data_IF_730797468155
#
_entry.id   IF_730797468155
#
_cell.length_a   1.000
_cell.length_b   1.000
_cell.length_c   1.000
_cell.angle_alpha   90.00
_cell.angle_beta   90.00
_cell.angle_gamma   90.00
#
_symmetry.space_group_name_H-M   'P 1'
#
loop_
_entity.id
_entity.type
_entity.pdbx_description
1 polymer ?
#
# COMPACT_ATOMS: atom_id res chain seq x y z
N UNK A 1 25.43 23.11 74.93
CA UNK A 1 25.97 23.99 73.85
C UNK A 1 26.07 22.61 72.77
N UNK A 2 24.87 23.49 71.34
CA UNK A 2 25.03 22.40 69.88
C UNK A 2 24.18 21.50 70.16
N UNK A 3 22.96 21.15 69.92
CA UNK A 3 22.48 21.08 68.38
C UNK A 3 22.48 20.73 67.36
N UNK A 4 21.73 19.16 67.40
CA UNK A 4 20.85 18.81 66.29
C UNK A 4 21.54 18.37 65.23
N UNK A 5 21.81 17.56 64.64
CA UNK A 5 21.36 17.11 62.66
C UNK A 5 21.11 15.82 62.68
N UNK A 6 19.52 15.53 62.67
CA UNK A 6 19.15 14.37 62.45
C UNK A 6 19.42 14.49 60.61
N UNK A 7 20.40 13.43 59.76
CA UNK A 7 20.63 14.12 58.79
C UNK A 7 19.91 13.43 57.53
N UNK A 8 18.40 13.92 57.59
CA UNK A 8 17.38 13.18 56.38
C UNK A 8 18.05 13.00 55.01
N UNK A 9 18.53 11.75 54.50
CA UNK A 9 18.80 11.44 53.33
C UNK A 9 17.43 10.54 53.15
N UNK A 10 16.67 11.52 52.58
CA UNK A 10 15.59 11.15 51.59
C UNK A 10 15.99 10.59 50.36
N UNK A 11 15.84 9.56 49.97
CA UNK A 11 16.60 8.75 48.91
C UNK A 11 15.01 9.08 48.15
N UNK A 12 14.97 10.18 47.79
CA UNK A 12 14.13 10.47 46.35
C UNK A 12 14.42 9.33 45.07
N UNK A 13 14.55 8.46 45.30
CA UNK A 13 14.40 7.34 44.04
C UNK A 13 13.18 7.83 43.43
N UNK A 14 13.89 9.17 41.72
CA UNK A 14 13.49 8.91 40.79
C UNK A 14 13.45 7.81 39.81
N UNK A 15 11.93 7.08 39.95
CA UNK A 15 11.71 6.25 39.39
C UNK A 15 11.54 7.25 37.70
N UNK A 16 12.17 7.71 37.48
CA UNK A 16 11.78 7.49 35.63
C UNK A 16 11.61 6.63 35.33
N UNK A 17 10.36 6.23 34.71
CA UNK A 17 9.56 5.58 34.42
C UNK A 17 9.76 5.59 32.89
N UNK A 18 10.94 5.33 32.39
CA UNK A 18 11.68 5.53 31.22
C UNK A 18 10.22 4.42 30.08
N UNK A 19 9.17 5.11 30.64
CA UNK A 19 8.22 5.01 29.07
C UNK A 19 8.74 4.55 28.29
N UNK A 20 9.11 3.43 27.87
CA UNK A 20 9.71 2.44 26.75
C UNK A 20 8.20 2.74 25.88
N UNK A 21 7.98 3.45 25.07
CA UNK A 21 6.97 3.49 23.85
C UNK A 21 7.60 2.68 23.26
N UNK A 22 6.77 1.36 23.20
CA UNK A 22 7.16 0.41 21.99
C UNK A 22 6.50 1.10 21.05
N UNK A 23 7.40 1.71 19.88
CA UNK A 23 6.98 2.11 18.53
C UNK A 23 6.72 0.80 18.34
N UNK A 24 5.07 0.62 18.20
CA UNK A 24 5.14 -0.94 17.84
C UNK A 24 4.91 -0.41 15.73
N UNK A 25 6.24 -1.07 15.57
CA UNK A 25 6.59 -0.72 13.75
C UNK A 25 5.32 -0.35 13.07
N UNK A 26 4.34 0.28 13.17
CA UNK A 26 3.27 0.40 12.55
C UNK A 26 4.02 -0.49 10.67
N UNK A 27 2.17 -0.50 10.40
CA UNK A 27 2.31 -1.32 9.26
C UNK A 27 3.18 -0.79 8.07
N UNK A 28 4.09 -1.12 8.16
CA UNK A 28 4.96 -1.31 6.85
C UNK A 28 5.02 -2.49 5.68
N UNK A 29 5.15 -1.73 4.52
CA UNK A 29 4.95 -2.73 3.51
C UNK A 29 6.51 -3.13 3.35
N UNK A 30 6.24 -4.59 2.94
CA UNK A 30 7.51 -5.15 1.98
C UNK A 30 8.19 -5.32 0.59
N UNK A 31 8.95 -4.52 0.57
CA UNK A 31 8.59 -4.53 -0.80
C UNK A 31 8.09 -3.20 -1.39
N UNK A 32 7.81 -2.04 -1.05
CA UNK A 32 7.18 -1.14 -1.19
C UNK A 32 7.26 -0.39 -2.68
N UNK A 33 8.07 -0.12 -3.58
CA UNK A 33 8.69 0.21 -4.36
C UNK A 33 8.15 -0.78 -5.76
N UNK A 34 7.79 -2.39 -5.25
CA UNK A 34 7.47 -3.00 -6.52
C UNK A 34 9.03 -3.62 -7.07
N UNK A 35 10.21 -3.45 -6.58
CA UNK A 35 11.36 -3.79 -6.73
C UNK A 35 11.77 -5.38 -7.16
N UNK A 36 11.94 -5.39 -8.16
CA UNK A 36 12.53 -6.97 -8.81
C UNK A 36 13.12 -7.10 -10.24
N UNK A 37 12.57 -8.18 -10.95
CA UNK A 37 13.13 -8.01 -12.32
C UNK A 37 12.25 -7.91 -13.29
N UNK A 38 12.44 -6.87 -13.98
CA UNK A 38 11.76 -6.81 -15.06
C UNK A 38 11.15 -7.79 -16.08
N UNK A 39 9.68 -8.53 -16.49
CA UNK A 39 9.20 -9.29 -17.25
C UNK A 39 7.89 -8.93 -16.68
N UNK A 40 7.36 -10.11 -18.06
CA UNK A 40 5.68 -10.13 -18.16
C UNK A 40 5.41 -11.23 -17.08
N UNK A 41 4.34 -11.17 -16.40
CA UNK A 41 3.23 -11.90 -15.54
C UNK A 41 4.59 -12.41 -14.54
N UNK A 42 5.27 -11.58 -13.89
CA UNK A 42 6.90 -11.51 -13.16
C UNK A 42 5.92 -10.26 -11.87
N UNK A 43 5.78 -10.70 -11.07
CA UNK A 43 5.60 -9.86 -9.48
C UNK A 43 7.19 -9.81 -8.49
N UNK A 44 7.13 -8.76 -7.67
CA UNK A 44 8.08 -8.81 -7.42
C UNK A 44 7.99 -9.21 -5.75
N UNK A 45 9.31 -9.29 -5.19
CA UNK A 45 9.04 -10.58 -3.62
C UNK A 45 7.70 -9.65 -2.92
N UNK A 46 7.41 -10.70 -2.11
CA UNK A 46 6.16 -10.50 -0.90
C UNK A 46 4.71 -9.83 -1.80
N UNK A 47 4.53 -9.91 -2.84
CA UNK A 47 3.93 -9.24 -3.86
C UNK A 47 3.33 -10.54 -4.25
N UNK A 48 2.06 -11.28 -4.08
CA UNK A 48 1.45 -12.28 -4.80
C UNK A 48 0.37 -12.25 -5.09
N UNK A 49 0.06 -12.78 -6.79
CA UNK A 49 -1.34 -12.53 -7.56
C UNK A 49 -2.69 -13.16 -7.11
N UNK A 50 -3.75 -12.34 -7.23
CA UNK A 50 -4.90 -13.23 -6.92
C UNK A 50 -5.65 -12.91 -7.80
N UNK A 51 -7.02 -13.86 -8.08
CA UNK A 51 -7.57 -14.71 -8.72
C UNK A 51 -6.87 -15.07 -9.43
N UNK A 52 -7.45 -16.24 -10.09
CA UNK A 52 -6.83 -16.92 -11.39
C UNK A 52 -6.71 -16.12 -12.70
N UNK A 53 -5.90 -15.88 -13.44
CA UNK A 53 -5.52 -14.81 -14.38
C UNK A 53 -5.10 -13.55 -14.06
N UNK A 54 -4.77 -13.28 -12.45
CA UNK A 54 -3.98 -12.09 -12.29
C UNK A 54 -2.48 -12.02 -12.83
N UNK A 55 -1.88 -11.59 -13.83
CA UNK A 55 -0.49 -11.44 -14.19
C UNK A 55 -0.10 -10.06 -14.11
N UNK A 56 -0.01 -10.02 -13.09
CA UNK A 56 1.14 -8.26 -13.11
C UNK A 56 2.08 -8.30 -13.30
N UNK A 57 2.95 -7.54 -14.21
CA UNK A 57 4.12 -7.33 -14.50
C UNK A 57 4.89 -6.49 -13.98
N UNK A 58 6.24 -6.39 -13.50
CA UNK A 58 7.42 -6.21 -13.30
C UNK A 58 7.45 -5.01 -14.07
N UNK A 59 7.65 -3.77 -14.35
CA UNK A 59 8.15 -2.53 -15.12
C UNK A 59 9.47 -2.10 -15.02
N UNK A 60 10.00 -1.03 -15.53
CA UNK A 60 9.83 -1.08 -16.97
C UNK A 60 10.19 -1.98 -17.98
N UNK A 61 10.08 -1.74 -19.44
CA UNK A 61 10.83 -2.90 -20.38
C UNK A 61 10.14 -3.89 -21.12
N UNK A 62 8.62 -4.09 -20.92
CA UNK A 62 7.78 -5.04 -21.42
C UNK A 62 6.58 -4.37 -21.77
N UNK A 63 5.34 -4.60 -22.69
CA UNK A 63 4.85 -4.09 -23.27
C UNK A 63 4.82 -2.51 -23.57
N UNK A 64 6.11 -2.25 -24.30
CA UNK A 64 5.86 -1.27 -24.49
C UNK A 64 6.16 0.00 -23.55
N UNK A 65 6.32 -0.06 -22.23
CA UNK A 65 6.05 0.62 -21.01
C UNK A 65 7.52 1.07 -21.10
N UNK A 66 7.56 2.41 -20.99
CA UNK A 66 9.40 2.93 -20.61
C UNK A 66 9.41 4.02 -19.60
N UNK A 67 8.01 4.03 -18.73
CA UNK A 67 8.46 5.21 -18.06
C UNK A 67 9.10 4.54 -16.66
N UNK A 68 10.12 5.89 -16.22
CA UNK A 68 10.91 5.50 -14.94
C UNK A 68 10.36 5.34 -14.41
N UNK A 69 11.22 4.57 -13.49
CA UNK A 69 10.18 4.17 -11.99
C UNK A 69 10.46 5.72 -10.92
N UNK A 70 9.14 5.43 -10.01
CA UNK A 70 9.24 6.83 -9.32
C UNK A 70 10.05 6.66 -8.47
N UNK A 71 10.64 5.18 -8.00
CA UNK A 71 11.57 5.13 -6.81
C UNK A 71 12.30 3.48 -7.47
N UNK A 72 13.51 3.81 -6.87
CA UNK A 72 14.41 2.80 -6.82
C UNK A 72 14.76 2.45 -8.81
N UNK A 73 14.67 1.13 -8.97
CA UNK A 73 14.83 0.56 -10.79
C UNK A 73 13.57 -0.15 -11.30
N UNK A 74 12.39 -0.28 -10.73
CA UNK A 74 11.06 -0.94 -11.06
C UNK A 74 9.73 -1.01 -10.56
N UNK A 75 9.09 -1.11 -11.13
CA UNK A 75 7.72 -0.63 -10.31
C UNK A 75 6.48 -2.22 -11.17
N UNK A 76 5.41 -1.74 -10.33
CA UNK A 76 4.03 -2.85 -10.95
C UNK A 76 3.27 -2.13 -11.58
N UNK A 77 3.02 -3.17 -12.48
CA UNK A 77 1.57 -2.39 -13.43
C UNK A 77 0.69 -3.98 -13.05
N UNK A 78 -0.33 -2.99 -13.69
CA UNK A 78 -1.73 -4.19 -13.87
C UNK A 78 -2.66 -3.77 -14.82
N UNK A 79 -3.42 -4.59 -15.21
CA UNK A 79 -4.28 -4.26 -16.10
C UNK A 79 -5.78 -4.96 -15.99
N UNK A 80 -6.80 -4.06 -16.44
CA UNK A 80 -7.86 -4.53 -17.28
C UNK A 80 -8.31 -5.19 -17.80
N UNK A 81 -9.48 -6.10 -18.43
CA UNK A 81 -9.44 -6.80 -19.82
C UNK A 81 -11.14 -6.61 -20.21
N UNK A 82 -11.39 -7.15 -20.83
CA UNK A 82 -13.33 -7.47 -21.03
C UNK A 82 -13.33 -8.49 -20.28
N UNK A 83 -14.06 -7.93 -18.87
CA UNK A 83 -14.43 -8.92 -18.34
C UNK A 83 -13.95 -9.29 -17.37
N UNK A 84 -12.76 -9.25 -17.03
CA UNK A 84 -11.61 -9.63 -15.73
C UNK A 84 -10.41 -8.74 -15.67
N UNK A 85 -10.10 -8.44 -14.32
CA UNK A 85 -9.07 -7.67 -14.05
C UNK A 85 -7.94 -8.47 -12.95
N UNK A 86 -6.51 -7.57 -12.76
CA UNK A 86 -5.86 -7.97 -11.86
C UNK A 86 -5.75 -7.80 -10.77
N UNK A 87 -5.48 -8.12 -9.66
CA UNK A 87 -5.24 -7.85 -8.30
C UNK A 87 -3.73 -9.10 -7.95
N UNK A 88 -3.39 -8.16 -6.67
CA UNK A 88 -2.11 -8.71 -6.05
C UNK A 88 -2.45 -8.38 -4.56
N UNK A 89 -1.40 -8.83 -3.52
CA UNK A 89 -1.97 -8.73 -2.39
C UNK A 89 -0.40 -8.86 -1.64
N UNK A 90 -0.71 -8.59 -0.38
CA UNK A 90 -0.01 -8.70 0.42
C UNK A 90 0.00 -9.21 1.71
N UNK A 91 0.63 -10.16 2.44
CA UNK A 91 0.39 -10.64 4.00
C UNK A 91 1.08 -9.19 4.60
N UNK A 92 0.68 -8.29 5.69
CA UNK A 92 1.35 -7.42 6.44
C UNK A 92 1.68 -8.00 7.82
N UNK A 93 3.18 -7.81 8.14
CA UNK A 93 3.78 -8.04 9.28
C UNK A 93 2.57 -7.81 10.80
N UNK A 94 2.19 -6.67 10.54
CA UNK A 94 0.83 -6.37 10.94
C UNK A 94 -0.19 -5.90 11.00
N UNK A 95 -1.11 -6.54 10.73
CA UNK A 95 -2.43 -5.85 10.36
C UNK A 95 -3.05 -4.39 10.80
N UNK A 96 -3.60 -3.82 9.57
CA UNK A 96 -4.70 -2.70 9.65
C UNK A 96 -5.64 -3.28 10.78
N UNK A 97 -5.72 -2.38 12.10
CA UNK A 97 -6.67 -3.06 12.99
C UNK A 97 -8.02 -1.94 13.14
N UNK A 98 -9.10 -2.41 13.51
CA UNK A 98 -10.73 -2.08 12.86
C UNK A 98 -10.37 -0.99 14.16
N UNK A 99 -11.13 0.58 13.31
CA UNK A 99 -10.83 1.62 14.56
C UNK A 99 -9.82 2.47 14.46
N UNK A 100 -8.40 2.20 13.39
CA UNK A 100 -7.65 2.57 13.57
C UNK A 100 -7.54 3.28 12.12
N UNK A 101 -6.69 4.42 12.05
CA UNK A 101 -6.50 4.74 10.72
C UNK A 101 -4.97 4.80 10.62
N UNK A 102 -4.63 4.67 9.14
CA UNK A 102 -3.35 4.79 8.43
C UNK A 102 -3.04 5.47 7.37
N UNK A 103 -2.17 6.50 7.72
CA UNK A 103 -2.00 7.12 6.27
C UNK A 103 -0.67 6.50 5.39
N UNK A 104 -0.84 6.90 4.45
CA UNK A 104 -0.14 6.46 3.45
C UNK A 104 -0.05 7.24 2.29
N UNK A 105 1.30 6.82 1.24
CA UNK A 105 1.44 7.44 -0.13
C UNK A 105 1.60 6.56 -1.12
N UNK A 106 1.29 6.69 -2.33
CA UNK A 106 1.39 6.06 -3.47
C UNK A 106 2.00 6.49 -5.12
N UNK A 107 2.43 6.36 -5.85
CA UNK A 107 2.21 7.01 -6.73
C UNK A 107 1.74 6.12 -7.86
N UNK A 108 0.70 6.62 -8.97
CA UNK A 108 0.10 6.43 -9.74
C UNK A 108 0.35 6.80 -11.55
N UNK A 109 0.39 6.57 -12.05
CA UNK A 109 0.26 7.12 -13.58
C UNK A 109 -0.52 6.21 -14.67
N UNK A 110 -0.44 6.43 -15.68
CA UNK A 110 -1.86 5.28 -16.60
C UNK A 110 -0.80 5.43 -17.80
N UNK A 111 -0.27 4.54 -18.61
CA UNK A 111 0.56 4.65 -19.77
C UNK A 111 -0.70 4.59 -20.91
N UNK A 112 -0.94 5.24 -22.01
CA UNK A 112 -1.76 5.36 -23.21
C UNK A 112 -1.36 4.65 -24.22
N UNK A 113 0.18 4.11 -24.19
CA UNK A 113 0.73 3.65 -24.94
C UNK A 113 1.16 2.20 -24.85
N UNK A 114 0.41 1.26 -23.63
CA UNK A 114 0.79 0.07 -23.36
C UNK A 114 0.03 -0.94 -24.48
N UNK A 115 1.20 -1.42 -24.92
CA UNK A 115 0.79 -2.97 -25.77
C UNK A 115 -0.42 -3.22 -25.91
N UNK A 116 -0.76 -4.04 -27.14
CA UNK A 116 -2.11 -4.85 -27.13
C UNK A 116 -3.61 -4.13 -26.56
N UNK A 117 -4.04 -2.90 -26.94
CA UNK A 117 -4.93 -2.08 -26.41
C UNK A 117 -5.27 -1.61 -25.23
N UNK A 118 -4.14 -1.84 -24.56
CA UNK A 118 -4.39 -1.66 -23.09
C UNK A 118 -4.32 -0.26 -22.29
N UNK A 119 -4.22 0.78 -23.00
CA UNK A 119 -4.03 2.54 -22.95
C UNK A 119 -5.00 2.56 -22.43
N UNK A 120 -6.26 2.54 -21.98
CA UNK A 120 -7.35 2.92 -21.50
C UNK A 120 -7.12 3.18 -19.67
N UNK A 121 -7.69 4.20 -19.42
CA UNK A 121 -7.62 4.80 -18.11
C UNK A 121 -8.32 3.81 -17.00
N UNK A 122 -7.78 3.40 -16.20
CA UNK A 122 -8.20 2.69 -15.15
C UNK A 122 -8.12 3.61 -13.70
N UNK A 123 -8.67 2.92 -12.74
CA UNK A 123 -8.54 2.66 -11.19
C UNK A 123 -7.89 1.63 -10.10
N UNK A 124 -6.94 2.26 -8.87
CA UNK A 124 -6.88 1.48 -8.08
C UNK A 124 -8.02 1.47 -7.27
N UNK A 125 -8.11 0.08 -6.23
CA UNK A 125 -8.47 -0.06 -5.70
C UNK A 125 -8.01 -0.83 -4.33
N UNK A 126 -7.97 -0.64 -3.34
CA UNK A 126 -7.13 -1.13 -1.76
C UNK A 126 -8.19 -1.76 -1.12
N UNK A 127 -8.24 -2.86 -1.23
CA UNK A 127 -8.98 -3.59 -0.18
C UNK A 127 -8.02 -4.43 1.52
N UNK A 128 -8.89 -4.66 2.31
CA UNK A 128 -8.33 -5.27 3.39
C UNK A 128 -9.35 -6.32 3.68
N UNK A 129 -8.15 -7.43 3.94
CA UNK A 129 -8.74 -8.91 3.77
C UNK A 129 -8.09 -9.45 4.68
N UNK A 130 -9.50 -10.67 5.15
CA UNK A 130 -9.04 -11.24 6.23
C UNK A 130 -8.85 -12.82 6.28
N UNK A 131 -8.55 -13.15 5.20
CA UNK A 131 -7.92 -13.99 4.35
C UNK A 131 -7.18 -13.76 3.00
N UNK A 132 -6.13 -14.81 2.24
CA UNK A 132 -5.41 -14.29 1.19
C UNK A 132 -6.53 -14.51 -0.09
N UNK A 133 -6.17 -13.22 -0.18
CA UNK A 133 -7.11 -12.76 -2.25
C UNK A 133 -8.26 -12.20 -1.30
N UNK A 134 -8.97 -12.53 -0.41
CA UNK A 134 -10.16 -11.93 -0.10
C UNK A 134 -10.40 -10.16 0.06
N UNK A 135 -11.63 -9.59 -0.19
CA UNK A 135 -11.59 -8.43 -0.80
C UNK A 135 -13.16 -7.92 0.48
N UNK A 136 -12.46 -7.89 1.63
CA UNK A 136 -13.83 -7.68 2.65
C UNK A 136 -14.29 -6.61 3.05
N UNK A 137 -13.35 -5.58 3.08
CA UNK A 137 -13.78 -3.75 3.05
C UNK A 137 -13.15 -3.50 1.75
N UNK A 138 -13.90 -2.25 1.20
CA UNK A 138 -13.18 -1.17 0.30
C UNK A 138 -12.20 -0.46 1.66
N UNK A 139 -11.05 -0.45 1.18
CA UNK A 139 -10.26 0.54 2.05
C UNK A 139 -10.13 2.12 1.68
N UNK A 140 -9.64 2.13 0.09
CA UNK A 140 -9.44 3.14 -0.84
C UNK A 140 -9.69 2.94 -2.53
N UNK A 141 -10.38 4.24 -2.81
CA UNK A 141 -10.17 4.48 -4.41
C UNK A 141 -8.99 5.36 -4.60
N UNK A 142 -8.76 5.43 -6.04
CA UNK A 142 -8.35 6.05 -6.33
C UNK A 142 -9.24 7.27 -7.60
N UNK A 143 -10.13 6.57 -7.90
CA UNK A 143 -10.87 7.51 -8.93
C UNK A 143 -9.96 7.40 -10.48
N UNK A 144 -9.96 7.87 -11.57
CA UNK A 144 -9.20 7.86 -12.71
C UNK A 144 -7.98 8.42 -12.75
N UNK A 145 -7.07 7.48 -12.70
CA UNK A 145 -5.60 7.86 -12.87
C UNK A 145 -5.61 7.98 -14.56
N UNK A 146 -5.79 9.25 -14.66
CA UNK A 146 -5.36 9.73 -15.91
C UNK A 146 -4.18 10.35 -16.77
N UNK A 147 -3.09 10.35 -15.71
CA UNK A 147 -1.83 10.85 -16.23
C UNK A 147 -0.47 10.43 -16.61
N UNK A 148 -0.37 10.13 -17.81
CA UNK A 148 0.62 9.45 -18.18
C UNK A 148 2.22 9.24 -17.54
N UNK A 149 2.21 10.60 -16.44
CA UNK A 149 3.75 10.58 -15.61
C UNK A 149 3.00 10.46 -14.11
N UNK A 150 4.25 10.07 -13.32
CA UNK A 150 3.87 9.98 -11.43
C UNK A 150 3.06 11.32 -10.94
N UNK A 151 2.36 10.75 -10.30
CA UNK A 151 1.17 11.70 -9.81
C UNK A 151 1.40 10.75 -8.16
N UNK A 152 1.46 11.65 -7.16
CA UNK A 152 1.49 11.16 -5.53
C UNK A 152 0.74 11.59 -5.14
N UNK A 153 -0.49 10.43 -4.54
CA UNK A 153 -1.73 10.33 -3.80
C UNK A 153 -1.41 9.72 -2.64
N UNK A 154 -2.06 11.12 -1.80
CA UNK A 154 -1.84 10.51 0.08
C UNK A 154 -3.39 9.93 0.13
N UNK A 155 -3.41 9.04 0.94
CA UNK A 155 -4.93 7.66 0.98
C UNK A 155 -4.34 7.83 2.25
N UNK A 156 -5.73 7.08 3.24
CA UNK A 156 -5.99 6.73 4.24
C UNK A 156 -7.23 5.80 4.76
N UNK A 157 -6.19 4.96 5.01
CA UNK A 157 -6.66 3.47 4.94
C UNK A 157 -7.20 3.49 6.37
N UNK A 158 -8.70 3.26 6.55
CA UNK A 158 -9.48 3.46 7.83
C UNK A 158 -10.15 2.06 8.00
N UNK A 159 -10.14 0.70 8.73
CA UNK A 159 -10.97 -0.38 8.55
C UNK A 159 -11.89 -0.29 9.40
N UNK A 160 -12.92 -0.33 9.01
CA UNK A 160 -14.47 -0.09 9.56
C UNK A 160 -14.58 -1.53 10.20
N UNK A 161 -14.56 -2.48 9.44
CA UNK A 161 -15.31 -3.78 9.73
C UNK A 161 -14.73 -5.22 10.23
N UNK A 162 -13.40 -5.09 10.41
CA UNK A 162 -12.47 -6.14 10.61
C UNK A 162 -11.19 -5.39 10.93
N UNK A 163 -10.27 -6.15 11.84
CA UNK A 163 -8.80 -6.24 11.69
C UNK A 163 -8.12 -6.94 10.05
N UNK A 164 -7.32 -6.31 9.49
CA UNK A 164 -7.08 -7.06 7.92
C UNK A 164 -5.72 -7.19 8.20
N UNK A 165 -4.97 -8.41 8.09
CA UNK A 165 -3.94 -9.17 7.77
C UNK A 165 -3.28 -8.83 6.69
N UNK A 166 -4.33 -9.27 5.25
CA UNK A 166 -3.86 -8.67 4.31
C UNK A 166 -4.38 -7.29 3.42
N UNK A 167 -3.41 -6.95 3.01
CA UNK A 167 -3.91 -6.05 1.63
C UNK A 167 -3.88 -5.88 0.41
N UNK A 168 -5.27 -5.97 -0.40
CA UNK A 168 -4.81 -6.24 -1.92
C UNK A 168 -5.21 -5.23 -2.66
N UNK A 169 -3.85 -4.83 -4.04
CA UNK A 169 -4.09 -3.87 -4.58
C UNK A 169 -5.21 -4.52 -5.61
N UNK A 170 -5.95 -3.90 -6.56
CA UNK A 170 -6.95 -4.23 -7.43
C UNK A 170 -6.80 -3.33 -8.23
N UNK A 171 -6.56 -3.24 -9.81
CA UNK A 171 -6.69 -2.70 -10.61
C UNK A 171 -8.35 -2.98 -11.31
N UNK A 172 -9.14 -1.36 -11.52
CA UNK A 172 -10.54 -2.12 -11.59
C UNK A 172 -10.68 -0.78 -12.65
N UNK A 173 -12.33 -1.19 -13.72
CA UNK A 173 -12.60 -0.34 -14.24
C UNK A 173 -13.30 1.09 -13.62
N UNK A 174 -12.81 1.95 -14.65
CA UNK A 174 -13.81 3.44 -14.33
C UNK A 174 -15.19 3.67 -14.37
N UNK A 175 -15.19 3.06 -15.79
CA UNK A 175 -16.58 3.05 -16.31
C UNK A 175 -17.53 2.05 -16.15
N UNK A 176 -18.82 1.74 -16.65
CA UNK A 176 -19.67 0.38 -16.26
C UNK A 176 -19.89 -1.07 -17.39
N UNK A 177 -19.04 -0.48 -19.10
CA UNK A 177 -19.20 -1.39 -19.38
C UNK A 177 -17.27 -1.69 -19.17
N UNK A 178 -16.86 -3.00 -19.12
CA UNK A 178 -15.58 -3.64 -19.51
C UNK A 178 -14.48 -2.85 -20.50
N UNK A 179 -13.82 -2.92 -20.21
CA UNK A 179 -12.79 -2.59 -21.35
C UNK A 179 -11.58 -2.66 -21.01
N UNK A 180 -10.31 -2.71 -21.74
CA UNK A 180 -8.70 -2.48 -21.74
C UNK A 180 -8.00 -1.71 -21.29
N UNK A 181 -7.70 -2.05 -19.97
CA UNK A 181 -6.69 -0.69 -19.51
C UNK A 181 -5.93 -0.83 -18.25
N UNK A 182 -5.20 -0.01 -18.07
CA UNK A 182 -3.70 -0.37 -16.86
C UNK A 182 -3.89 0.93 -15.97
N UNK A 183 -3.00 0.45 -14.98
CA UNK A 183 -1.79 1.10 -14.29
C UNK A 183 -0.87 1.00 -14.16
N UNK A 184 -0.66 1.74 -13.58
CA UNK A 184 1.29 1.98 -12.88
C UNK A 184 1.59 2.50 -11.59
N UNK A 185 1.89 1.56 -10.71
CA UNK A 185 2.09 1.73 -9.62
C UNK A 185 3.31 1.55 -8.77
N UNK A 186 3.67 2.44 -8.78
CA UNK A 186 5.18 2.61 -7.37
C UNK A 186 5.29 3.32 -6.26
N UNK A 187 5.89 3.42 -5.37
CA UNK A 187 6.26 3.92 -3.91
C UNK A 187 5.52 3.98 -3.19
N UNK A 188 4.61 3.06 -2.66
CA UNK A 188 3.88 3.07 -1.58
C UNK A 188 4.14 2.54 -0.35
N UNK A 189 4.19 3.75 0.48
CA UNK A 189 5.16 4.25 1.23
C UNK A 189 4.10 4.36 3.04
N UNK A 190 4.01 3.60 3.34
CA UNK A 190 3.54 3.78 5.05
C UNK A 190 4.07 5.35 5.89
N UNK A 191 3.26 6.43 6.35
CA UNK A 191 3.63 7.47 6.67
C UNK A 191 3.29 7.26 8.31
N UNK A 192 2.49 7.57 8.42
CA UNK A 192 2.20 7.74 9.98
C UNK A 192 0.45 6.92 10.27
N UNK A 193 0.56 6.67 11.52
CA UNK A 193 -0.84 6.56 11.91
C UNK A 193 -1.80 8.23 12.47
N UNK A 194 -2.95 7.81 12.59
CA UNK A 194 -3.94 9.19 12.60
C UNK A 194 -5.00 8.67 13.66
N UNK A 195 -5.48 9.69 14.27
CA UNK A 195 -6.63 9.50 14.73
C UNK A 195 -7.74 9.37 13.57
N UNK A 196 -8.70 8.82 14.05
CA UNK A 196 -9.99 8.60 12.92
C UNK A 196 -10.86 10.17 12.97
N UNK A 197 -10.83 10.51 12.04
CA UNK A 197 -12.44 11.56 12.01
C UNK A 197 -13.26 10.62 11.00
N UNK A 198 -13.86 10.03 11.71
CA UNK A 198 -15.39 9.52 11.51
C UNK A 198 -16.57 10.19 11.21
#
# INVERSE_FOLDING_TARGET
MIHHQVSRYIFTFLSVLWSHHFRVVAQQLQNPSFEGRPGVATLPVHWLPCNVGSTPDVQPGVWLVDLPPSNGTTYLSMVTRYGSWEACQQKLSTSLLMGKCYQYTIDLANDPNFAGSYGGVTQLRIWGGTTSCQKSELLWESGPVTKPTWQRYLLELSPKEANYPYLVLEVYYVKKAPYQGNILIDNFRYKQELPCEF
#
